data_IF_004334848979
#
_entry.id   IF_004334848979
#
_cell.length_a   1.000
_cell.length_b   1.000
_cell.length_c   1.000
_cell.angle_alpha   90.00
_cell.angle_beta   90.00
_cell.angle_gamma   90.00
#
_symmetry.space_group_name_H-M   'P 1'
#
loop_
_entity.id
_entity.type
_entity.pdbx_description
1 polymer ?
#
# COMPACT_ATOMS: atom_id res chain seq x y z
N UNK A 1 13.77 -5.63 3.08
CA UNK A 1 13.45 -5.41 4.35
C UNK A 1 12.18 -4.25 3.89
N UNK A 2 12.77 -2.90 4.28
CA UNK A 2 11.75 -2.06 4.07
C UNK A 2 10.73 -1.76 2.98
N UNK A 3 10.25 -3.01 2.57
CA UNK A 3 8.98 -2.39 1.40
C UNK A 3 7.97 -3.72 1.95
N UNK A 4 8.65 -5.07 2.57
CA UNK A 4 7.62 -6.03 2.68
C UNK A 4 6.90 -6.03 4.01
N UNK A 5 7.95 -5.12 4.66
CA UNK A 5 7.68 -4.69 6.23
C UNK A 5 6.67 -3.54 6.27
N UNK A 6 6.52 -2.15 5.19
CA UNK A 6 5.17 -1.42 4.82
C UNK A 6 4.31 -1.99 4.23
N UNK A 7 4.29 -3.44 3.02
CA UNK A 7 2.85 -4.13 2.94
C UNK A 7 2.56 -4.62 4.07
N UNK A 8 3.13 -5.46 5.50
CA UNK A 8 2.83 -5.67 6.11
C UNK A 8 2.17 -4.74 7.05
N UNK A 9 2.33 -3.64 7.35
CA UNK A 9 2.44 -2.28 8.05
C UNK A 9 0.67 -1.74 7.48
N UNK A 10 0.54 -1.93 5.89
CA UNK A 10 -0.74 -1.37 5.12
C UNK A 10 -1.88 -2.31 5.30
N UNK A 11 -1.53 -3.82 4.90
CA UNK A 11 -1.97 -4.68 4.97
C UNK A 11 -3.80 -4.18 6.16
N UNK A 12 -3.26 -3.90 7.55
CA UNK A 12 -4.53 -4.01 8.27
C UNK A 12 -5.67 -3.09 7.63
N UNK A 13 -5.08 -1.77 7.16
CA UNK A 13 -5.82 -0.46 6.69
C UNK A 13 -6.64 -1.12 5.76
N UNK A 14 -5.62 -1.75 4.24
CA UNK A 14 -6.51 -1.75 3.34
C UNK A 14 -7.54 -3.20 3.19
N UNK A 15 -7.57 -3.86 4.52
CA UNK A 15 -8.32 -4.28 4.76
C UNK A 15 -9.22 -4.19 5.11
N UNK A 16 -9.41 -2.89 6.51
CA UNK A 16 -9.98 -2.30 6.88
C UNK A 16 -11.20 -1.56 5.70
N UNK A 17 -10.58 -0.60 4.92
CA UNK A 17 -10.83 0.25 4.00
C UNK A 17 -11.93 -0.61 2.85
N UNK A 18 -11.67 -1.76 2.59
CA UNK A 18 -12.13 -2.91 1.81
C UNK A 18 -13.90 -2.95 2.47
N UNK A 19 -13.82 -3.16 3.45
CA UNK A 19 -15.16 -3.91 4.56
C UNK A 19 -15.60 -3.12 4.67
N UNK A 20 -15.58 -1.33 4.51
CA UNK A 20 -16.17 -0.51 5.31
C UNK A 20 -17.11 0.15 4.19
N UNK A 21 -18.14 0.56 4.98
CA UNK A 21 -19.45 1.46 4.80
C UNK A 21 -19.44 2.92 3.91
N UNK A 22 -18.31 3.32 3.52
CA UNK A 22 -17.91 4.59 2.97
C UNK A 22 -18.26 5.47 3.66
N UNK A 23 -18.99 5.73 5.08
CA UNK A 23 -19.37 6.48 6.10
C UNK A 23 -18.06 7.02 7.40
N UNK A 24 -18.14 8.25 7.54
CA UNK A 24 -17.09 8.79 8.51
C UNK A 24 -16.55 8.01 10.08
N UNK A 25 -17.83 7.27 10.70
CA UNK A 25 -17.67 6.40 11.77
C UNK A 25 -17.00 5.47 11.34
N UNK A 26 -16.79 4.99 10.67
CA UNK A 26 -16.19 3.68 9.70
C UNK A 26 -14.73 3.84 9.22
N UNK A 27 -14.64 4.91 8.99
CA UNK A 27 -12.87 5.72 8.91
C UNK A 27 -12.22 5.83 10.11
N UNK A 28 -12.99 6.34 10.98
CA UNK A 28 -12.32 6.64 12.38
C UNK A 28 -12.32 5.24 13.00
N UNK A 29 -12.44 4.33 12.99
CA UNK A 29 -12.64 3.20 13.47
C UNK A 29 -11.25 2.22 12.61
N UNK A 30 -10.85 2.97 11.67
CA UNK A 30 -9.66 2.11 10.38
C UNK A 30 -8.24 2.58 10.98
N UNK A 31 -7.24 1.66 11.41
CA UNK A 31 -5.77 1.94 11.59
C UNK A 31 -5.38 3.10 10.71
N UNK A 32 -4.24 3.81 11.21
CA UNK A 32 -3.97 4.62 9.99
C UNK A 32 -1.70 4.18 10.68
N UNK A 33 -1.59 4.45 9.16
CA UNK A 33 0.49 4.12 8.90
C UNK A 33 1.07 4.75 10.06
N UNK A 34 1.81 4.13 10.42
CA UNK A 34 2.62 4.63 11.18
C UNK A 34 3.77 5.55 10.81
N UNK A 35 3.96 5.37 9.59
CA UNK A 35 4.83 6.74 8.62
C UNK A 35 4.04 7.77 8.80
N UNK A 36 4.76 8.99 9.74
CA UNK A 36 4.00 10.14 9.59
C UNK A 36 3.78 11.12 8.28
N UNK A 37 4.76 10.96 7.36
CA UNK A 37 4.30 11.38 5.76
C UNK A 37 3.27 10.47 5.14
N UNK A 38 2.85 9.13 5.23
CA UNK A 38 1.77 8.46 4.75
C UNK A 38 0.65 9.09 5.91
N UNK A 39 0.55 9.18 7.15
CA UNK A 39 -0.05 9.46 7.72
C UNK A 39 -0.62 10.95 7.49
N UNK A 40 -0.03 12.05 7.04
CA UNK A 40 -0.59 13.10 7.09
C UNK A 40 -1.32 13.18 5.11
N UNK A 41 -0.80 12.09 3.77
CA UNK A 41 -1.03 12.16 2.86
C UNK A 41 -2.57 11.28 3.37
N UNK A 42 -2.45 10.58 3.79
CA UNK A 42 -4.08 9.81 4.08
C UNK A 42 -5.24 10.61 5.23
N UNK A 43 -4.80 11.47 6.15
CA UNK A 43 -5.46 12.44 5.87
C UNK A 43 -6.15 13.26 5.06
N UNK A 44 -5.40 13.87 4.01
CA UNK A 44 -5.50 14.76 2.91
C UNK A 44 -6.63 14.30 2.15
N UNK A 45 -6.01 12.83 1.94
CA UNK A 45 -6.82 11.71 1.72
C UNK A 45 -8.22 11.76 1.90
N UNK A 46 -8.41 11.51 3.06
CA UNK A 46 -9.67 11.39 3.77
C UNK A 46 -10.55 12.57 3.68
N UNK A 47 -10.20 13.96 4.02
CA UNK A 47 -10.51 15.28 3.28
C UNK A 47 -11.58 15.52 2.18
N UNK A 48 -10.59 14.51 0.98
CA UNK A 48 -11.23 14.61 -0.18
C UNK A 48 -12.53 13.91 -0.18
N UNK A 49 -12.27 12.46 -0.34
CA UNK A 49 -13.26 11.50 -0.04
C UNK A 49 -14.77 12.09 1.22
N UNK A 50 -14.65 12.70 2.05
CA UNK A 50 -15.62 13.18 2.65
C UNK A 50 -16.62 14.30 1.92
N UNK A 51 -15.95 14.79 1.15
CA UNK A 51 -16.26 15.62 0.03
C UNK A 51 -17.31 15.45 -1.14
N UNK A 52 -16.76 13.89 -1.28
CA UNK A 52 -17.48 14.01 -2.74
C UNK A 52 -18.54 12.80 -2.18
N UNK A 53 -19.26 12.58 -0.77
CA UNK A 53 -20.58 11.63 -0.50
C UNK A 53 -20.19 10.44 -1.24
N UNK A 54 -21.24 10.18 -1.83
CA UNK A 54 -21.58 9.19 -2.71
C UNK A 54 -21.52 8.86 -4.43
N UNK A 55 -20.75 9.97 -4.63
CA UNK A 55 -20.42 9.91 -6.23
C UNK A 55 -18.93 9.45 -6.07
N UNK A 56 -18.90 8.48 -6.88
CA UNK A 56 -18.27 7.68 -7.11
C UNK A 56 -16.74 7.94 -8.59
N UNK A 57 -17.42 9.06 -9.14
CA UNK A 57 -16.04 9.53 -10.16
C UNK A 57 -15.31 10.75 -9.35
N UNK A 58 -15.77 11.40 -8.45
CA UNK A 58 -15.08 12.45 -7.72
C UNK A 58 -14.19 11.53 -6.63
N UNK A 59 -14.83 10.43 -6.22
CA UNK A 59 -14.22 9.53 -5.22
C UNK A 59 -12.87 9.13 -6.10
N UNK A 60 -12.57 8.83 -7.70
CA UNK A 60 -11.89 8.03 -8.35
C UNK A 60 -10.75 9.18 -8.46
N UNK A 61 -11.17 10.46 -8.60
CA UNK A 61 -10.38 11.61 -8.74
C UNK A 61 -9.36 12.33 -7.46
N UNK A 62 -10.09 11.59 -6.05
CA UNK A 62 -9.23 11.81 -4.92
C UNK A 62 -7.68 11.23 -4.87
N UNK A 63 -7.00 11.65 -4.42
CA UNK A 63 -5.19 11.11 -4.07
C UNK A 63 -5.56 9.51 -3.27
N UNK A 64 -4.77 8.26 -3.83
CA UNK A 64 -4.87 6.66 -3.60
C UNK A 64 -3.39 6.70 -2.88
N UNK A 65 -2.86 6.97 -2.12
CA UNK A 65 -1.67 6.81 -1.66
C UNK A 65 -1.32 5.36 -1.25
N UNK A 66 -2.31 4.76 -0.76
CA UNK A 66 -2.37 2.81 -0.59
C UNK A 66 -2.10 2.18 -1.75
N UNK A 67 -2.55 2.91 -3.00
CA UNK A 67 -2.89 1.99 -4.32
C UNK A 67 -1.68 1.34 -4.31
N UNK A 68 -0.76 1.80 -4.52
CA UNK A 68 0.99 1.66 -4.92
C UNK A 68 1.47 0.44 -4.48
N UNK A 69 1.32 0.86 -3.16
CA UNK A 69 1.44 -0.53 -1.92
C UNK A 69 0.81 -1.45 -2.30
N UNK A 70 -0.85 -1.11 -2.53
CA UNK A 70 -1.89 -2.59 -2.36
C UNK A 70 -1.55 -3.34 -4.01
N UNK A 71 -1.11 -2.87 -4.62
CA UNK A 71 -0.76 -3.56 -6.13
C UNK A 71 0.63 -4.49 -6.18
N UNK A 72 1.35 -4.08 -5.31
CA UNK A 72 2.57 -4.73 -5.40
C UNK A 72 2.93 -5.54 -4.47
N UNK A 73 2.17 -5.60 -3.10
CA UNK A 73 2.40 -6.36 -1.50
C UNK A 73 3.07 -7.78 -2.26
N UNK A 74 1.79 -8.29 -3.37
CA UNK A 74 2.40 -9.82 -3.84
C UNK A 74 3.76 -9.91 -4.04
N UNK A 75 3.94 -8.87 -5.20
CA UNK A 75 5.02 -8.94 -5.96
C UNK A 75 6.23 -8.61 -5.25
N UNK A 76 5.95 -7.80 -4.18
CA UNK A 76 7.52 -7.52 -3.52
C UNK A 76 8.00 -8.73 -2.20
N UNK A 77 6.64 -9.66 -2.24
CA UNK A 77 6.66 -10.72 -1.39
C UNK A 77 8.12 -11.31 -2.11
N UNK A 78 8.14 -11.92 -3.41
CA UNK A 78 8.84 -12.63 -4.07
C UNK A 78 10.08 -12.14 -4.51
N UNK A 79 10.01 -11.16 -4.37
CA UNK A 79 11.22 -10.18 -4.80
C UNK A 79 12.62 -10.32 -3.23
N UNK A 80 11.71 -9.55 -2.31
CA UNK A 80 12.06 -10.15 -1.20
C UNK A 80 12.91 -11.30 -0.78
N UNK A 81 12.12 -12.35 -0.98
CA UNK A 81 12.01 -13.94 -0.54
C UNK A 81 13.73 -14.15 -1.33
N UNK A 82 13.74 -13.60 -2.73
CA UNK A 82 15.36 -13.83 -3.21
C UNK A 82 16.24 -13.01 -3.12
N UNK A 83 15.86 -11.66 -2.41
CA UNK A 83 16.52 -10.83 -2.21
C UNK A 83 17.70 -11.08 -0.67
N UNK A 84 16.43 -12.11 0.21
CA UNK A 84 17.20 -11.95 1.28
C UNK A 84 17.58 -13.54 1.37
N UNK A 85 17.57 -14.43 -0.02
CA UNK A 85 18.58 -15.66 0.07
C UNK A 85 20.10 -14.94 -1.03
N UNK A 86 20.40 -13.32 -1.37
CA UNK A 86 21.60 -13.20 -1.81
C UNK A 86 22.37 -12.74 -0.54
N UNK A 87 23.15 -12.71 -0.44
CA UNK A 87 24.94 -12.28 0.09
C UNK A 87 24.78 -10.52 -0.42
N UNK A 88 25.23 -9.84 0.49
CA UNK A 88 25.09 -8.34 0.60
C UNK A 88 26.21 -7.77 -0.53
N UNK A 89 25.95 -7.24 -1.49
CA UNK A 89 26.76 -6.85 -3.02
C UNK A 89 26.89 -8.07 -3.68
N UNK A 90 26.05 -9.26 -3.67
CA UNK A 90 26.67 -10.04 -4.64
C UNK A 90 25.62 -9.64 -5.84
N UNK A 91 26.16 -8.95 -6.81
CA UNK A 91 25.30 -7.97 -7.98
C UNK A 91 25.18 -9.08 -8.98
N UNK A 92 25.68 -10.65 -9.31
CA UNK A 92 25.03 -11.70 -10.07
C UNK A 92 23.64 -11.92 -9.57
N UNK A 93 23.91 -12.61 -8.34
CA UNK A 93 22.15 -13.11 -7.53
C UNK A 93 21.18 -12.30 -7.80
N UNK A 94 21.62 -10.77 -7.32
CA UNK A 94 20.59 -9.19 -7.66
C UNK A 94 20.08 -9.12 -9.21
N UNK A 95 21.07 -9.93 -10.20
CA UNK A 95 20.40 -10.18 -11.62
C UNK A 95 19.40 -11.52 -11.57
N UNK A 96 19.74 -12.45 -11.35
CA UNK A 96 19.29 -13.24 -11.16
C UNK A 96 17.58 -13.15 -10.66
N UNK A 97 17.66 -12.38 -9.71
CA UNK A 97 16.01 -11.98 -8.82
C UNK A 97 14.70 -11.29 -9.85
N UNK A 98 13.29 -11.85 -9.84
CA UNK A 98 12.65 -10.97 -10.28
C UNK A 98 12.66 -9.97 -10.58
N UNK A 99 12.61 -8.92 -11.14
CA UNK A 99 12.23 -7.57 -11.13
C UNK A 99 10.62 -7.37 -11.02
N UNK A 100 10.21 -6.17 -9.97
CA UNK A 100 8.71 -5.91 -9.52
C UNK A 100 8.26 -5.33 -10.80
N UNK A 101 8.20 -5.05 -12.32
CA UNK A 101 7.73 -5.04 -13.37
C UNK A 101 7.72 -6.28 -14.57
N UNK A 102 8.46 -7.10 -13.79
CA UNK A 102 8.07 -8.71 -14.73
C UNK A 102 7.21 -9.36 -13.75
N UNK A 103 6.93 -9.66 -12.59
CA UNK A 103 5.80 -10.36 -12.01
C UNK A 103 4.88 -10.03 -12.08
N UNK A 104 3.87 -10.93 -13.25
CA UNK A 104 2.08 -11.28 -13.15
C UNK A 104 1.76 -11.53 -12.22
N UNK A 105 0.83 -11.42 -11.00
CA UNK A 105 0.05 -11.44 -9.80
C UNK A 105 -1.34 -12.28 -10.36
#
# INVERSE_FOLDING_TARGET
>A
VAMQEKCDEITPIVKCHMNCGRDHACHEACPMPECPKMKEKMEETMKCHGKCGSDFSCHRACPRPLMFVRENCEKFGKVHECHTACAHGDHACHEACPKLYEINV
#
